data_IF_004078549311
#
_entry.id   IF_004078549311
#
_cell.length_a   1.000
_cell.length_b   1.000
_cell.length_c   1.000
_cell.angle_alpha   90.00
_cell.angle_beta   90.00
_cell.angle_gamma   90.00
#
_symmetry.space_group_name_H-M   'P 1'
#
loop_
_entity.id
_entity.type
_entity.pdbx_description
1 polymer ?
#
# COMPACT_ATOMS: atom_id res chain seq x y z
N UNK A 1 39.34 -3.81 8.14
CA UNK A 1 38.02 -4.01 8.77
C UNK A 1 37.34 -2.37 8.49
N UNK A 2 36.96 -1.61 7.63
CA UNK A 2 35.75 -0.76 7.70
C UNK A 2 34.52 -0.99 7.45
N UNK A 3 33.58 -1.35 8.47
CA UNK A 3 32.37 -1.55 8.81
C UNK A 3 31.82 -0.44 7.64
N UNK A 4 30.73 -0.40 6.78
CA UNK A 4 29.70 0.25 6.40
C UNK A 4 28.37 0.52 7.40
N UNK A 5 28.70 1.87 7.49
CA UNK A 5 27.59 2.46 8.54
C UNK A 5 26.73 2.98 7.01
N UNK A 6 25.64 1.69 6.91
CA UNK A 6 24.31 2.16 5.95
C UNK A 6 23.70 2.91 6.73
N UNK A 7 23.79 4.63 6.78
CA UNK A 7 22.98 5.45 7.32
C UNK A 7 21.95 5.61 6.04
N UNK A 8 21.06 5.09 6.78
CA UNK A 8 19.73 4.78 5.92
C UNK A 8 19.10 6.05 6.29
N UNK A 9 18.32 6.80 5.64
CA UNK A 9 17.81 8.01 6.01
C UNK A 9 16.34 8.36 7.07
N UNK A 10 16.60 8.05 8.68
CA UNK A 10 16.40 7.71 9.76
C UNK A 10 15.57 9.06 9.27
N UNK A 11 14.28 9.60 9.36
CA UNK A 11 13.17 10.84 10.25
C UNK A 11 13.40 12.04 8.98
N UNK A 12 12.94 11.94 8.13
CA UNK A 12 12.68 13.22 7.12
C UNK A 12 11.31 13.73 7.53
N UNK A 13 11.27 15.29 8.02
CA UNK A 13 9.85 15.50 8.01
C UNK A 13 9.12 15.07 7.02
N UNK A 14 7.48 15.07 7.41
CA UNK A 14 6.46 14.44 6.07
C UNK A 14 6.31 15.73 4.90
N UNK A 15 6.14 14.99 3.84
CA UNK A 15 5.70 16.13 2.59
C UNK A 15 4.65 16.09 2.76
N UNK A 16 3.79 17.09 2.30
CA UNK A 16 2.05 16.96 2.32
C UNK A 16 1.91 17.01 0.42
N UNK A 17 1.31 16.33 0.20
CA UNK A 17 1.08 16.14 -0.85
C UNK A 17 -0.58 16.20 -0.70
N UNK A 18 -1.11 16.96 -2.23
CA UNK A 18 -2.65 16.75 -2.06
C UNK A 18 -2.99 16.39 -3.55
N UNK A 19 -4.23 15.57 -3.10
CA UNK A 19 -5.27 14.66 -4.76
C UNK A 19 -6.30 14.90 -4.26
N UNK A 20 -7.01 14.71 -5.89
CA UNK A 20 -8.38 14.75 -6.11
C UNK A 20 -8.95 13.23 -5.94
N UNK A 21 -9.46 12.37 -5.19
CA UNK A 21 -10.34 11.30 -5.42
C UNK A 21 -11.13 11.61 -5.91
N UNK A 22 -11.95 10.12 -6.70
CA UNK A 22 -13.07 9.97 -7.20
C UNK A 22 -13.92 9.33 -5.62
N UNK A 23 -15.48 9.92 -6.11
CA UNK A 23 -16.25 9.45 -5.14
C UNK A 23 -15.62 7.78 -4.78
N UNK A 24 -15.81 7.39 -5.16
CA UNK A 24 -15.08 5.76 -4.96
C UNK A 24 -13.85 5.54 -3.95
N UNK A 25 -13.09 6.30 -4.38
CA UNK A 25 -11.93 6.22 -3.70
C UNK A 25 -12.02 6.83 -2.37
N UNK A 26 -12.63 7.98 -2.24
CA UNK A 26 -13.13 8.50 -0.78
C UNK A 26 -13.81 7.83 0.06
N UNK A 27 -14.88 6.87 -0.57
CA UNK A 27 -15.49 5.99 0.22
C UNK A 27 -14.63 5.14 0.39
N UNK A 28 -13.69 4.17 -0.08
CA UNK A 28 -12.75 3.15 0.08
C UNK A 28 -11.64 3.66 1.46
N UNK A 29 -11.36 4.98 1.50
CA UNK A 29 -10.86 5.49 2.19
C UNK A 29 -11.47 5.64 3.63
N UNK A 30 -12.54 5.83 4.03
CA UNK A 30 -13.79 5.93 4.77
C UNK A 30 -13.69 4.35 5.41
N UNK A 31 -14.18 3.46 4.55
CA UNK A 31 -13.95 2.24 4.72
C UNK A 31 -13.11 1.65 5.79
N UNK A 32 -11.59 1.90 4.96
CA UNK A 32 -10.36 1.48 5.34
C UNK A 32 -10.54 2.11 6.84
N UNK A 33 -10.54 3.27 7.08
CA UNK A 33 -10.36 4.05 8.52
C UNK A 33 -11.39 4.16 9.16
N UNK A 34 -12.53 3.60 9.04
CA UNK A 34 -13.51 2.82 9.66
C UNK A 34 -12.87 1.26 10.28
N UNK A 35 -11.94 0.36 9.35
CA UNK A 35 -12.18 -0.93 9.80
C UNK A 35 -10.81 -1.25 10.76
N UNK A 36 -9.69 0.23 10.65
CA UNK A 36 -8.55 -0.06 11.66
C UNK A 36 -8.22 0.77 12.35
N UNK A 37 -9.73 2.57 13.08
CA UNK A 37 -9.17 2.94 13.62
C UNK A 37 -8.33 4.39 13.45
N UNK A 38 -7.76 4.02 11.65
CA UNK A 38 -6.79 4.76 11.35
C UNK A 38 -7.42 6.21 11.26
N UNK A 39 -6.29 7.45 11.85
CA UNK A 39 -6.68 8.51 10.64
C UNK A 39 -6.71 8.92 9.60
N UNK A 40 -6.86 9.70 8.49
CA UNK A 40 -6.75 10.13 7.54
C UNK A 40 -5.21 9.89 6.54
N UNK A 41 -4.39 10.42 7.79
CA UNK A 41 -3.37 10.48 7.28
C UNK A 41 -2.40 8.95 7.28
N UNK A 42 -2.72 8.14 8.91
CA UNK A 42 -1.97 7.13 8.79
C UNK A 42 -2.49 6.16 7.56
N UNK A 43 -4.16 6.54 7.14
CA UNK A 43 -4.59 5.57 6.11
C UNK A 43 -4.59 5.82 4.82
N UNK A 44 -3.12 6.63 4.50
CA UNK A 44 -3.06 7.57 2.47
C UNK A 44 -1.96 7.08 2.70
N UNK A 45 -1.22 6.51 3.94
CA UNK A 45 0.32 5.87 4.41
C UNK A 45 0.66 4.96 4.07
N UNK A 46 -0.96 4.08 4.98
CA UNK A 46 -0.69 3.08 4.57
C UNK A 46 -1.06 2.14 3.70
N UNK A 47 -1.87 2.88 2.81
CA UNK A 47 -2.23 3.00 1.30
C UNK A 47 -1.59 2.54 0.46
N UNK A 48 -0.41 3.31 0.23
CA UNK A 48 0.59 3.68 -0.28
C UNK A 48 1.62 2.70 -0.53
N UNK A 49 2.16 2.32 0.84
CA UNK A 49 2.91 1.09 1.57
C UNK A 49 2.41 -0.43 0.75
N UNK A 50 0.99 -0.68 0.98
CA UNK A 50 0.44 -1.73 0.70
C UNK A 50 0.54 -2.14 -1.21
N UNK A 51 0.22 -0.72 -1.29
CA UNK A 51 0.13 -0.78 -3.10
C UNK A 51 1.59 -1.22 -3.50
N UNK A 52 2.80 -0.89 -3.09
CA UNK A 52 4.10 -0.45 -3.23
C UNK A 52 4.36 -1.97 -2.82
N UNK A 53 3.86 -2.87 -1.86
CA UNK A 53 4.01 -4.15 -1.44
C UNK A 53 3.58 -4.86 -2.38
N UNK A 54 2.22 -5.05 -2.62
CA UNK A 54 1.64 -5.46 -3.39
C UNK A 54 2.38 -6.27 -4.97
N UNK A 55 2.69 -4.67 -5.34
CA UNK A 55 3.50 -4.44 -6.83
C UNK A 55 4.48 -5.35 -7.26
N UNK A 56 5.08 -5.71 -5.74
CA UNK A 56 6.24 -6.54 -5.97
C UNK A 56 6.18 -8.55 -5.92
N UNK A 57 4.48 -8.77 -5.96
CA UNK A 57 3.85 -9.76 -6.34
C UNK A 57 3.10 -9.73 -7.66
N UNK A 58 3.29 -8.71 -8.19
CA UNK A 58 2.75 -9.20 -9.37
C UNK A 58 2.98 -9.63 -10.73
N UNK A 59 2.69 -10.11 -10.97
CA UNK A 59 3.54 -10.77 -12.54
C UNK A 59 3.50 -9.80 -13.54
N UNK A 60 4.24 -10.04 -14.63
CA UNK A 60 4.48 -8.99 -15.70
C UNK A 60 3.40 -8.77 -16.32
N UNK A 61 2.34 -9.63 -16.79
CA UNK A 61 1.09 -8.62 -17.01
C UNK A 61 0.01 -7.78 -16.14
N UNK A 62 0.53 -7.69 -14.65
CA UNK A 62 -0.18 -6.88 -14.11
C UNK A 62 -1.13 -7.64 -13.36
N UNK A 63 -0.96 -8.86 -12.58
CA UNK A 63 -2.12 -9.51 -12.29
C UNK A 63 -1.21 -10.65 -10.78
N UNK A 64 -1.97 -10.38 -9.89
CA UNK A 64 -1.66 -10.98 -8.58
C UNK A 64 -2.57 -12.08 -8.15
N UNK A 65 -1.52 -13.38 -8.03
CA UNK A 65 -2.33 -14.40 -8.15
C UNK A 65 -2.61 -14.96 -6.32
N UNK A 66 -3.60 -14.86 -5.82
CA UNK A 66 -3.69 -14.96 -4.36
C UNK A 66 -4.56 -16.77 -4.15
N UNK A 67 -4.15 -17.28 -3.62
CA UNK A 67 -4.43 -18.76 -3.22
C UNK A 67 -5.19 -18.03 -1.65
N UNK A 68 -6.07 -18.98 -1.93
CA UNK A 68 -7.47 -18.93 -0.50
C UNK A 68 -6.83 -20.20 0.24
N UNK A 69 -7.33 -20.26 1.78
CA UNK A 69 -7.06 -20.82 2.94
C UNK A 69 -7.70 -22.53 1.89
N UNK A 70 -8.63 -22.23 1.33
CA UNK A 70 -9.29 -23.73 0.79
C UNK A 70 -8.78 -24.30 -0.55
N UNK A 71 -7.91 -23.74 -1.16
CA UNK A 71 -6.88 -23.86 -2.07
C UNK A 71 -7.48 -23.21 -3.71
N UNK A 72 -8.64 -22.56 -3.38
CA UNK A 72 -8.85 -21.91 -4.73
C UNK A 72 -8.08 -20.61 -5.31
N UNK A 73 -7.51 -20.70 -6.50
CA UNK A 73 -6.73 -19.42 -6.76
C UNK A 73 -7.83 -18.49 -7.36
N UNK A 74 -7.48 -16.95 -7.35
CA UNK A 74 -7.75 -15.95 -7.10
C UNK A 74 -7.24 -15.18 -8.36
N UNK A 75 -7.07 -14.69 -9.68
CA UNK A 75 -6.55 -13.93 -10.19
C UNK A 75 -7.08 -11.92 -10.29
N UNK A 76 -6.13 -11.16 -9.32
CA UNK A 76 -6.37 -10.30 -9.11
C UNK A 76 -5.77 -9.16 -10.15
N UNK A 77 -6.91 -8.45 -10.80
CA UNK A 77 -5.40 -7.28 -11.70
C UNK A 77 -5.31 -6.27 -10.98
N UNK A 78 -4.20 -6.24 -10.47
CA UNK A 78 -3.95 -4.75 -10.26
C UNK A 78 -3.71 -3.26 -10.89
N UNK A 79 -3.05 -3.62 -11.92
CA UNK A 79 -3.02 -2.67 -13.49
C UNK A 79 -3.83 -2.49 -13.97
#
# INVERSE_FOLDING_TARGET
>A
MTSPTDNAPEGGSPTRVTANFTPRAMRALNDAMAATGDNRTDALNRAVGIHAFLLKYTQPDGTLHVLSPDGEEQIIHLL
#
